data_IF_103963074308
#
_entry.id   IF_103963074308
#
_cell.length_a   1.000
_cell.length_b   1.000
_cell.length_c   1.000
_cell.angle_alpha   90.00
_cell.angle_beta   90.00
_cell.angle_gamma   90.00
#
_symmetry.space_group_name_H-M   'P 1'
#
loop_
_entity.id
_entity.type
_entity.pdbx_description
1 polymer ?
#
# COMPACT_ATOMS: atom_id res chain seq x y z
N UNK A 1 21.23 -0.21 -14.36
CA UNK A 1 20.57 0.70 -12.92
C UNK A 1 21.72 0.30 -11.79
N UNK A 2 22.68 1.62 -10.90
CA UNK A 2 23.41 0.48 -10.08
C UNK A 2 22.66 -0.35 -9.34
N UNK A 3 23.29 -0.78 -8.88
CA UNK A 3 22.57 -2.38 -7.72
C UNK A 3 22.12 -1.29 -6.72
N UNK A 4 22.84 -0.32 -6.31
CA UNK A 4 22.91 0.12 -4.91
C UNK A 4 21.78 0.95 -4.69
N UNK A 5 21.81 1.32 -5.95
CA UNK A 5 20.45 2.46 -6.29
C UNK A 5 18.96 1.67 -6.22
N UNK A 6 18.81 0.31 -6.61
CA UNK A 6 17.67 -0.30 -6.90
C UNK A 6 17.46 -0.66 -5.13
N UNK A 7 18.46 -1.07 -4.69
CA UNK A 7 18.22 -1.23 -3.00
C UNK A 7 17.61 0.22 -2.50
N UNK A 8 18.07 1.15 -2.77
CA UNK A 8 17.27 1.82 -1.93
C UNK A 8 16.17 2.02 -2.38
N UNK A 9 15.75 2.28 -3.81
CA UNK A 9 14.31 2.57 -4.17
C UNK A 9 13.67 1.48 -3.76
N UNK A 10 13.47 0.00 -3.32
CA UNK A 10 13.11 -0.89 -2.46
C UNK A 10 12.34 -0.60 -1.17
N UNK A 11 13.41 -0.10 -0.82
CA UNK A 11 13.14 0.65 1.26
C UNK A 11 11.96 1.42 1.13
N UNK A 12 12.87 2.43 0.25
CA UNK A 12 11.46 3.79 0.21
C UNK A 12 10.06 3.20 -0.14
N UNK A 13 9.93 2.35 -1.32
CA UNK A 13 8.40 1.49 -2.11
C UNK A 13 8.06 0.69 -0.74
N UNK A 14 8.52 -0.13 0.09
CA UNK A 14 8.18 -0.95 1.40
C UNK A 14 7.94 0.06 2.24
N UNK A 15 8.05 1.16 2.63
CA UNK A 15 7.73 1.93 3.57
C UNK A 15 6.17 2.70 3.11
N UNK A 16 6.19 2.64 1.53
CA UNK A 16 4.92 3.37 1.21
C UNK A 16 3.88 2.68 0.91
N UNK A 17 4.11 1.27 0.86
CA UNK A 17 3.09 0.45 0.20
C UNK A 17 1.69 0.39 1.13
N UNK A 18 2.13 0.07 2.14
CA UNK A 18 1.08 -0.32 3.38
C UNK A 18 0.76 0.76 3.29
N UNK A 19 0.85 2.27 3.31
CA UNK A 19 0.17 3.17 3.31
C UNK A 19 -1.17 3.17 1.90
N UNK A 20 -0.54 2.77 1.12
CA UNK A 20 -0.89 2.97 -0.24
C UNK A 20 -2.42 1.69 -0.70
N UNK A 21 -2.05 0.29 0.02
CA UNK A 21 -2.85 -0.02 0.41
C UNK A 21 -4.41 -0.26 0.95
N UNK A 22 -3.86 0.64 2.51
CA UNK A 22 -4.88 1.44 3.13
C UNK A 22 -5.86 2.31 2.68
N UNK A 23 -5.30 3.25 1.63
CA UNK A 23 -5.83 4.51 1.09
C UNK A 23 -6.74 3.71 -0.47
N UNK A 24 -5.70 2.73 -0.99
CA UNK A 24 -6.85 2.67 -2.27
C UNK A 24 -8.13 0.78 -1.76
N UNK A 25 -7.91 0.29 -0.60
CA UNK A 25 -8.85 -0.44 0.03
C UNK A 25 -9.83 0.15 0.68
N UNK A 26 -9.99 1.80 0.62
CA UNK A 26 -11.14 2.44 1.17
C UNK A 26 -12.53 1.69 0.30
N UNK A 27 -12.42 1.44 -0.81
CA UNK A 27 -13.67 0.98 -1.36
C UNK A 27 -12.53 -0.95 -1.88
N UNK A 28 -13.98 -1.60 -2.16
CA UNK A 28 -13.51 -3.07 -2.12
C UNK A 28 -12.88 -3.35 -2.84
N UNK A 29 -11.61 -3.79 -2.63
CA UNK A 29 -10.84 -4.60 -4.31
C UNK A 29 -10.10 -5.87 -3.88
N UNK A 30 -10.23 -6.59 -4.90
CA UNK A 30 -9.42 -7.84 -4.78
C UNK A 30 -8.08 -7.47 -5.55
N UNK A 31 -6.86 -8.84 -4.77
CA UNK A 31 -5.57 -8.27 -4.67
C UNK A 31 -5.03 -7.98 -6.31
N UNK A 32 -5.38 -8.98 -7.32
CA UNK A 32 -5.11 -8.67 -8.86
C UNK A 32 -5.21 -6.66 -9.15
N UNK A 33 -6.53 -6.65 -9.39
CA UNK A 33 -6.55 -5.13 -9.62
C UNK A 33 -5.87 -4.19 -8.68
N UNK A 34 -5.74 -4.76 -7.30
CA UNK A 34 -5.51 -3.54 -6.83
C UNK A 34 -3.73 -3.43 -7.27
N UNK A 35 -2.58 -4.57 -7.53
CA UNK A 35 -1.58 -4.72 -8.36
C UNK A 35 -1.48 -4.17 -9.16
N UNK A 36 -2.36 -4.02 -10.42
CA UNK A 36 -2.60 -3.06 -11.60
C UNK A 36 -2.52 -2.07 -10.89
N UNK A 37 -3.67 -1.37 -10.33
CA UNK A 37 -3.99 0.52 -9.62
C UNK A 37 -2.32 0.94 -9.06
N UNK A 38 -1.99 -0.17 -7.68
CA UNK A 38 -0.91 0.14 -7.67
C UNK A 38 0.65 0.55 -8.16
N UNK A 39 0.21 -0.18 -9.55
CA UNK A 39 1.59 0.02 -10.23
C UNK A 39 1.56 1.41 -11.24
N UNK A 40 -0.13 1.73 -11.77
CA UNK A 40 -0.18 2.39 -12.44
C UNK A 40 0.21 3.82 -11.84
N UNK A 41 0.09 4.04 -10.52
CA UNK A 41 0.43 5.34 -9.24
C UNK A 41 1.69 5.02 -9.07
N UNK A 42 2.56 4.21 -9.98
CA UNK A 42 4.26 4.35 -9.96
C UNK A 42 4.71 3.27 -8.71
N UNK A 43 3.50 2.74 -7.83
CA UNK A 43 4.07 1.78 -6.82
C UNK A 43 4.19 0.59 -7.17
N UNK A 44 5.09 0.06 -7.79
CA UNK A 44 5.49 -1.23 -8.14
C UNK A 44 5.66 -1.72 -7.07
N UNK A 45 4.73 -2.98 -7.15
CA UNK A 45 4.75 -3.97 -6.30
C UNK A 45 4.45 -5.53 -7.13
N UNK A 46 5.32 -6.61 -6.73
CA UNK A 46 4.92 -7.60 -7.08
C UNK A 46 3.78 -8.87 -6.20
N UNK A 47 3.09 -9.39 -6.89
CA UNK A 47 2.47 -10.63 -6.11
C UNK A 47 3.17 -10.90 -4.72
N UNK A 48 4.14 -11.34 -5.06
CA UNK A 48 4.95 -11.89 -3.86
C UNK A 48 5.34 -11.23 -2.72
N UNK A 49 4.99 -10.05 -2.88
CA UNK A 49 5.16 -8.97 -1.87
C UNK A 49 3.78 -8.75 -1.63
N UNK A 50 2.64 -8.03 -2.47
CA UNK A 50 1.65 -7.66 -1.98
C UNK A 50 0.75 -9.07 -1.12
N UNK A 51 0.52 -9.86 -1.79
CA UNK A 51 -0.55 -11.25 -0.98
C UNK A 51 0.18 -11.01 0.55
N UNK A 52 0.95 -11.62 0.91
CA UNK A 52 1.58 -11.53 2.32
C UNK A 52 1.50 -10.18 3.00
N UNK A 53 1.62 -9.43 2.53
CA UNK A 53 1.43 -7.86 2.74
C UNK A 53 -0.04 -7.85 3.48
N UNK A 54 -1.05 -8.37 2.43
CA UNK A 54 -2.66 -8.08 2.82
C UNK A 54 -2.71 -9.30 3.80
N UNK A 55 -2.20 -10.34 3.59
CA UNK A 55 -2.16 -11.36 5.28
C UNK A 55 -2.11 -10.75 6.19
N UNK A 56 -1.18 -10.00 6.42
CA UNK A 56 -0.54 -9.29 7.33
C UNK A 56 -1.12 -8.45 8.02
N UNK A 57 -1.82 -7.66 6.85
CA UNK A 57 -2.85 -6.44 7.27
C UNK A 57 -4.04 -6.92 8.20
N UNK A 58 -4.47 -7.72 7.37
CA UNK A 58 -5.70 -8.47 7.64
C UNK A 58 -5.63 -9.14 9.41
N UNK A 59 -4.44 -9.87 9.53
CA UNK A 59 -4.20 -10.39 10.91
C UNK A 59 -4.07 -9.71 12.08
N UNK A 60 -3.74 -7.98 11.46
CA UNK A 60 -3.26 -7.01 12.07
C UNK A 60 -4.87 -6.30 12.63
N UNK A 61 -5.84 -6.63 11.72
CA UNK A 61 -7.41 -6.18 11.82
C UNK A 61 -7.08 -4.62 11.17
N UNK A 62 -5.94 -4.40 10.78
CA UNK A 62 -6.56 -3.14 9.82
C UNK A 62 -7.24 -3.10 8.48
N UNK A 63 -7.27 -4.61 7.82
CA UNK A 63 -8.18 -4.92 6.65
C UNK A 63 -9.02 -5.92 6.98
N UNK A 64 -10.45 -6.13 6.30
CA UNK A 64 -11.08 -6.66 6.11
C UNK A 64 -11.19 -7.53 5.24
N UNK A 65 -11.95 -8.61 4.88
CA UNK A 65 -11.83 -9.58 3.90
C UNK A 65 -13.34 -10.49 3.84
N UNK A 66 -13.69 -10.86 2.73
CA UNK A 66 -15.07 -11.32 2.11
C UNK A 66 -14.82 -11.84 0.61
N UNK A 67 -15.29 -13.25 0.78
CA UNK A 67 -15.42 -14.03 -0.74
C UNK A 67 -17.06 -13.69 -1.37
N UNK A 68 -16.11 -12.90 -2.86
CA UNK A 68 -17.13 -12.98 -3.65
C UNK A 68 -17.13 -14.75 -4.50
N UNK A 69 -18.11 -15.10 -4.58
CA UNK A 69 -18.67 -15.88 -5.30
C UNK A 69 -19.40 -16.24 -6.20
N UNK A 70 -19.87 -14.95 -6.51
CA UNK A 70 -20.97 -14.64 -7.51
C UNK A 70 -20.90 -15.25 -8.91
N UNK A 71 -19.05 -15.05 -9.35
CA UNK A 71 -18.16 -15.67 -10.71
C UNK A 71 -18.49 -16.61 -10.51
N UNK A 72 -17.60 -17.56 -11.36
CA UNK A 72 -17.52 -18.79 -11.57
C UNK A 72 -15.43 -19.10 -11.36
N UNK A 73 -15.31 -17.80 -10.83
CA UNK A 73 -13.90 -17.98 -10.12
C UNK A 73 -13.76 -16.91 -8.59
N UNK A 74 -14.31 -17.90 -7.55
CA UNK A 74 -14.28 -16.83 -6.56
C UNK A 74 -13.28 -16.17 -6.11
N UNK A 75 -13.51 -14.72 -5.59
CA UNK A 75 -12.42 -13.79 -5.03
C UNK A 75 -12.16 -13.33 -4.03
N UNK A 76 -11.18 -13.18 -3.31
CA UNK A 76 -10.95 -12.55 -2.06
C UNK A 76 -11.21 -10.84 -2.26
N UNK A 77 -11.80 -10.32 -1.58
CA UNK A 77 -12.14 -8.95 -1.71
C UNK A 77 -11.47 -8.32 -0.77
N UNK A 78 -10.86 -7.10 -0.24
CA UNK A 78 -10.23 -6.40 0.48
C UNK A 78 -10.99 -5.09 1.14
N UNK A 79 -10.78 -4.74 2.07
CA UNK A 79 -11.74 -3.22 2.45
C UNK A 79 -10.86 -2.70 4.08
N UNK A 80 -10.43 -1.44 3.80
CA UNK A 80 -9.85 -0.98 4.96
C UNK A 80 -11.15 -1.12 6.07
N UNK A 81 -10.69 -1.07 7.29
CA UNK A 81 -10.93 -1.34 8.89
C UNK A 81 -10.69 0.20 8.77
N UNK A 82 -11.90 0.48 10.33
CA UNK A 82 -12.25 1.98 11.24
C UNK A 82 -10.17 1.54 11.21
N UNK A 83 -9.77 0.99 12.24
CA UNK A 83 -8.13 0.86 12.39
C UNK A 83 -7.55 0.97 11.39
N UNK A 84 -7.17 0.42 10.30
CA UNK A 84 -6.73 0.30 9.04
C UNK A 84 -7.26 2.20 8.59
N UNK A 85 -8.04 2.50 8.76
CA UNK A 85 -8.25 3.96 8.22
C UNK A 85 -7.65 5.26 9.45
N UNK A 86 -7.57 5.06 10.56
CA UNK A 86 -7.09 5.60 11.60
C UNK A 86 -5.32 5.43 11.38
N UNK A 87 -4.86 4.25 11.39
CA UNK A 87 -3.45 4.20 10.66
C UNK A 87 -3.12 4.65 9.34
N UNK A 88 -3.85 4.44 8.21
CA UNK A 88 -3.49 5.84 7.06
C UNK A 88 -3.62 7.13 7.46
N UNK A 89 -4.60 7.45 7.86
CA UNK A 89 -4.18 9.21 8.47
C UNK A 89 -2.95 9.36 9.29
N UNK A 90 -2.79 8.59 9.91
CA UNK A 90 -1.25 8.96 11.59
C UNK A 90 -0.23 8.77 10.25
N UNK A 91 -0.11 7.81 9.17
CA UNK A 91 1.05 7.51 8.41
C UNK A 91 0.63 8.78 7.33
N UNK A 92 0.06 8.85 6.80
CA UNK A 92 -0.53 10.20 5.60
C UNK A 92 0.56 11.07 6.18
N UNK A 93 -0.11 11.86 7.53
CA UNK A 93 0.26 12.98 8.31
C UNK A 93 2.04 12.86 8.09
N UNK A 94 2.88 11.63 9.01
CA UNK A 94 3.59 11.06 9.13
C UNK A 94 5.08 11.18 7.63
N UNK A 95 3.81 11.08 6.49
CA UNK A 95 4.49 11.24 5.06
C UNK A 95 4.48 13.27 4.44
N UNK A 96 3.51 13.47 4.39
CA UNK A 96 3.65 14.72 4.53
C UNK A 96 4.59 15.56 5.17
N UNK A 97 4.92 15.64 6.81
CA UNK A 97 6.20 15.60 7.26
C UNK A 97 6.96 15.55 6.78
N UNK A 98 7.36 14.45 6.81
CA UNK A 98 8.87 13.95 5.85
C UNK A 98 8.65 15.06 4.45
N UNK A 99 8.08 14.40 3.47
CA UNK A 99 8.00 15.55 2.29
C UNK A 99 8.48 16.85 2.20
N UNK A 100 7.81 17.74 3.29
CA UNK A 100 7.77 18.98 3.21
C UNK A 100 9.28 19.29 4.07
N UNK A 101 9.94 18.12 4.85
CA UNK A 101 11.15 18.38 5.38
C UNK A 101 12.38 17.95 3.97
N UNK A 102 12.23 16.98 3.51
CA UNK A 102 12.84 16.92 2.66
C UNK A 102 12.71 17.82 0.88
N UNK A 103 11.89 18.62 0.39
CA UNK A 103 11.72 19.74 0.33
C UNK A 103 12.49 20.98 0.73
N UNK A 104 12.08 21.36 1.87
CA UNK A 104 12.87 22.20 1.83
C UNK A 104 14.76 22.46 2.19
N UNK A 105 15.12 20.62 2.10
CA UNK A 105 16.33 20.48 2.09
C UNK A 105 16.87 20.34 0.97
N UNK A 106 15.96 20.17 0.01
CA UNK A 106 16.50 20.67 -1.77
C UNK A 106 16.32 21.97 -1.89
N UNK A 107 15.50 22.48 -1.70
CA UNK A 107 15.49 24.12 -1.81
C UNK A 107 16.23 25.20 -0.94
N UNK A 108 17.16 24.89 -0.18
CA UNK A 108 17.79 25.51 1.31
C UNK A 108 19.41 24.84 0.52
N UNK A 109 19.71 23.96 -0.75
CA UNK A 109 20.60 23.92 -1.39
C UNK A 109 20.82 25.07 -2.41
#
# INVERSE_FOLDING_TARGET
MNPDHAQHLQELRRGTVVLACLIRLRTPGYGYALLETLTADGLDVDANTLYPLLRRLEKQGLVTSEWNTDEARPRKFYTTSSAGTELAAVLTADWDQLDAALRRLREGA
#
